data_IF_400719240392
#
_entry.id   IF_400719240392
#
_cell.length_a   1.000
_cell.length_b   1.000
_cell.length_c   1.000
_cell.angle_alpha   90.00
_cell.angle_beta   90.00
_cell.angle_gamma   90.00
#
_symmetry.space_group_name_H-M   'P 1'
#
loop_
_entity.id
_entity.type
_entity.pdbx_description
1 polymer ?
#
# COMPACT_ATOMS: atom_id res chain seq x y z
N UNK A 1 6.97 -2.45 -5.45
CA UNK A 1 7.85 -1.12 -6.38
C UNK A 1 9.02 -0.64 -5.32
N UNK A 2 9.21 0.57 -4.95
CA UNK A 2 10.19 1.09 -3.80
C UNK A 2 9.44 2.20 -3.05
N UNK A 3 10.05 2.52 -2.44
CA UNK A 3 9.50 2.93 -1.21
C UNK A 3 9.18 4.31 -1.91
N UNK A 4 9.85 5.23 -2.30
CA UNK A 4 9.60 6.52 -2.88
C UNK A 4 8.65 6.61 -4.15
N UNK A 5 8.90 5.24 -5.01
CA UNK A 5 7.88 5.04 -6.13
C UNK A 5 6.32 5.14 -5.56
N UNK A 6 5.91 4.20 -4.74
CA UNK A 6 4.72 4.23 -3.75
C UNK A 6 4.01 5.61 -3.51
N UNK A 7 4.63 6.21 -2.81
CA UNK A 7 4.43 7.49 -1.91
C UNK A 7 3.85 8.40 -3.55
N UNK A 8 5.06 8.47 -4.45
CA UNK A 8 4.57 9.13 -5.75
C UNK A 8 3.38 8.53 -6.76
N UNK A 9 3.09 7.32 -6.58
CA UNK A 9 1.95 6.79 -7.19
C UNK A 9 0.84 6.72 -6.53
N UNK A 10 0.63 6.87 -4.99
CA UNK A 10 -0.13 7.30 -4.09
C UNK A 10 -0.67 8.60 -4.58
N UNK A 11 0.34 9.74 -4.21
CA UNK A 11 -0.21 10.80 -4.36
C UNK A 11 -0.85 11.39 -5.87
N UNK A 12 -0.29 10.82 -6.97
CA UNK A 12 -1.06 10.96 -8.04
C UNK A 12 -2.68 10.24 -8.24
N UNK A 13 -2.77 9.18 -7.35
CA UNK A 13 -3.95 8.51 -7.21
C UNK A 13 -4.98 9.06 -6.11
N UNK A 14 -4.91 10.01 -5.20
CA UNK A 14 -5.25 11.07 -4.29
C UNK A 14 -5.72 11.59 -4.82
N UNK A 15 -4.83 12.75 -5.77
CA UNK A 15 -5.28 13.94 -6.93
C UNK A 15 -6.29 13.52 -7.65
N UNK A 16 -6.57 12.52 -8.70
CA UNK A 16 -7.80 11.85 -9.60
C UNK A 16 -8.90 11.51 -8.59
N UNK A 17 -8.42 11.44 -7.37
CA UNK A 17 -9.71 11.22 -6.31
C UNK A 17 -10.15 12.32 -6.00
N UNK A 18 -9.59 13.62 -5.64
CA UNK A 18 -9.75 14.81 -5.58
C UNK A 18 -9.80 14.83 -3.57
N UNK A 19 -8.79 13.67 -3.29
CA UNK A 19 -8.19 13.48 -1.88
C UNK A 19 -6.88 14.19 -1.34
N UNK A 20 -7.02 14.29 -0.15
CA UNK A 20 -5.60 15.33 0.74
C UNK A 20 -4.12 14.03 0.33
N UNK A 21 -3.39 14.64 -0.58
CA UNK A 21 -2.55 14.01 -1.02
C UNK A 21 -1.54 14.15 0.21
N UNK A 22 -1.81 14.32 0.88
CA UNK A 22 -0.55 13.84 2.33
C UNK A 22 -0.81 13.06 3.07
N UNK A 23 -1.77 11.84 2.39
CA UNK A 23 -2.24 10.57 2.81
C UNK A 23 -0.94 9.61 2.25
N UNK A 24 -0.50 10.27 0.86
CA UNK A 24 0.58 9.19 0.80
C UNK A 24 1.52 8.64 1.39
N UNK A 25 1.71 9.21 2.59
CA UNK A 25 2.65 8.70 3.38
C UNK A 25 2.38 7.45 4.15
N UNK A 26 0.97 7.06 4.09
CA UNK A 26 0.32 5.75 4.20
C UNK A 26 0.50 4.53 3.36
N UNK A 27 1.25 5.00 1.97
CA UNK A 27 1.11 3.98 0.76
C UNK A 27 2.47 3.06 1.44
N UNK A 28 3.47 3.40 2.63
CA UNK A 28 4.70 3.07 2.78
C UNK A 28 4.57 1.99 3.83
N UNK A 29 3.30 1.96 4.87
CA UNK A 29 3.44 1.35 5.59
C UNK A 29 3.14 -0.14 5.55
N UNK A 30 2.58 -0.60 4.54
CA UNK A 30 3.37 -2.31 4.74
C UNK A 30 4.29 -2.49 4.48
N UNK A 31 5.31 -2.22 4.37
CA UNK A 31 7.13 -2.35 4.41
C UNK A 31 7.66 -2.48 5.82
N UNK A 32 6.60 -2.39 6.97
CA UNK A 32 6.87 -2.64 8.25
C UNK A 32 7.48 -3.71 8.71
N UNK A 33 7.09 -5.11 7.96
CA UNK A 33 7.21 -6.12 7.96
C UNK A 33 8.63 -6.39 7.72
N UNK A 34 9.25 -5.52 7.72
CA UNK A 34 11.12 -5.86 7.41
C UNK A 34 11.60 -6.46 8.72
N UNK A 35 11.11 -5.99 9.80
CA UNK A 35 10.97 -6.84 11.20
C UNK A 35 10.38 -7.19 11.92
N UNK A 36 10.39 -8.26 12.40
CA UNK A 36 11.19 -9.42 12.48
C UNK A 36 11.20 -9.99 10.62
N UNK A 37 12.04 -10.69 10.81
CA UNK A 37 12.07 -11.38 9.11
C UNK A 37 11.19 -12.16 9.04
N UNK A 38 10.64 -13.15 10.17
CA UNK A 38 9.82 -13.97 9.95
C UNK A 38 8.11 -13.76 9.82
N UNK A 39 7.90 -12.15 9.47
CA UNK A 39 6.61 -12.03 8.83
C UNK A 39 6.74 -11.52 7.15
N UNK A 40 7.64 -11.30 6.91
CA UNK A 40 8.35 -12.06 5.56
C UNK A 40 7.76 -11.61 4.45
N UNK A 41 7.19 -9.58 4.76
CA UNK A 41 6.46 -8.54 3.59
C UNK A 41 4.90 -9.03 3.67
N UNK A 42 4.55 -10.01 3.84
CA UNK A 42 3.44 -10.79 3.11
C UNK A 42 2.47 -10.16 4.05
N UNK A 43 2.59 -10.18 5.42
CA UNK A 43 1.87 -9.83 6.74
C UNK A 43 1.20 -8.43 6.66
N UNK A 44 1.56 -7.64 6.38
CA UNK A 44 0.79 -6.22 6.02
C UNK A 44 0.30 -5.92 4.42
N UNK A 45 0.53 -6.74 3.69
CA UNK A 45 -0.04 -7.19 2.47
C UNK A 45 -1.73 -7.71 2.28
N UNK A 46 -1.80 -8.45 3.45
CA UNK A 46 -3.25 -9.34 3.74
C UNK A 46 -3.83 -7.97 3.74
N UNK A 47 -5.15 -8.04 2.86
CA UNK A 47 -6.35 -7.10 3.13
C UNK A 47 -6.90 -7.40 4.75
N UNK A 48 -7.71 -8.26 4.75
CA UNK A 48 -8.27 -8.96 6.34
C UNK A 48 -7.22 -7.76 7.53
N UNK A 49 -5.71 -7.77 7.13
CA UNK A 49 -4.64 -7.12 8.03
C UNK A 49 -4.24 -5.66 8.35
N UNK A 50 -4.96 -4.66 6.98
CA UNK A 50 -4.72 -3.38 6.68
C UNK A 50 -5.69 -2.56 7.36
N UNK A 51 -7.39 -2.84 7.70
CA UNK A 51 -7.54 -1.95 8.89
C UNK A 51 -6.97 -1.77 10.21
N UNK A 52 -6.34 -2.66 10.53
CA UNK A 52 -5.09 -2.82 12.21
C UNK A 52 -4.08 -1.60 11.88
N UNK A 53 -3.89 -1.82 10.86
CA UNK A 53 -2.78 -1.22 10.54
C UNK A 53 -2.80 0.22 10.18
N UNK A 54 -4.11 0.67 9.50
CA UNK A 54 -4.67 2.11 9.53
C UNK A 54 -5.24 2.44 10.56
N UNK A 55 -5.54 2.76 11.39
CA UNK A 55 -5.78 2.67 12.75
C UNK A 55 -5.25 3.13 13.57
N UNK A 56 -4.05 2.48 13.77
CA UNK A 56 -2.62 2.82 14.35
C UNK A 56 -1.96 3.55 14.02
N UNK A 57 -1.85 3.74 12.50
CA UNK A 57 -0.59 4.45 11.53
C UNK A 57 -1.64 6.46 12.06
N UNK A 58 -2.68 6.31 11.52
CA UNK A 58 -3.89 7.31 11.56
C UNK A 58 -3.48 7.56 13.60
N UNK A 59 -3.40 6.78 14.53
CA UNK A 59 -3.28 7.12 15.69
C UNK A 59 -1.71 7.85 16.18
N UNK A 60 -0.98 7.23 15.43
CA UNK A 60 0.60 7.61 15.49
C UNK A 60 0.52 8.79 14.80
N UNK A 61 0.34 8.80 13.81
CA UNK A 61 0.45 10.28 13.08
C UNK A 61 -0.80 11.40 13.51
N UNK A 62 -1.82 11.30 14.22
CA UNK A 62 -2.44 11.94 14.53
C UNK A 62 -2.28 12.53 15.61
N UNK A 63 -1.48 11.95 16.69
CA UNK A 63 -1.45 12.36 18.16
C UNK A 63 0.10 13.62 18.53
N UNK A 64 0.01 13.88 17.47
CA UNK A 64 1.54 14.44 17.61
C UNK A 64 2.68 13.91 17.43
N UNK A 65 3.93 14.77 17.08
CA UNK A 65 5.49 14.43 16.95
C UNK A 65 5.55 14.06 15.68
N UNK A 66 4.68 13.55 15.14
CA UNK A 66 5.50 13.39 13.75
C UNK A 66 5.46 14.27 12.69
N UNK A 67 4.24 15.70 12.45
CA UNK A 67 4.37 16.30 11.54
C UNK A 67 5.61 17.52 11.98
N UNK A 68 5.86 17.45 13.56
CA UNK A 68 6.79 18.80 13.88
C UNK A 68 8.27 17.77 14.05
N UNK A 69 8.25 16.42 13.37
CA UNK A 69 9.47 15.64 13.76
C UNK A 69 10.39 15.60 15.21
N UNK A 70 9.35 15.90 16.14
CA UNK A 70 9.65 15.09 17.59
C UNK A 70 9.52 13.64 17.57
N UNK A 71 10.24 13.41 17.46
CA UNK A 71 10.31 12.02 17.25
C UNK A 71 10.75 11.29 18.75
N UNK A 72 10.94 11.94 19.62
CA UNK A 72 10.71 11.42 20.96
C UNK A 72 9.34 11.30 21.73
N UNK A 73 8.92 11.98 21.25
CA UNK A 73 7.51 12.45 21.82
C UNK A 73 6.54 11.28 21.44
N UNK A 74 6.98 10.48 19.85
CA UNK A 74 6.41 9.38 19.33
C UNK A 74 6.49 8.21 20.21
N UNK A 75 8.40 7.88 20.44
CA UNK A 75 8.90 7.00 20.59
C UNK A 75 7.83 6.90 21.86
N UNK A 76 7.90 8.02 23.17
CA UNK A 76 7.16 7.95 24.27
C UNK A 76 6.10 8.07 24.76
N UNK A 77 4.94 7.70 23.57
CA UNK A 77 3.73 7.39 23.17
C UNK A 77 3.87 6.49 23.00
N UNK A 78 4.52 5.55 21.86
CA UNK A 78 4.41 4.31 21.58
C UNK A 78 4.81 2.74 22.95
N UNK A 79 5.60 3.83 24.00
CA UNK A 79 5.99 3.03 24.95
C UNK A 79 4.94 2.98 25.91
N UNK A 80 4.18 4.18 25.87
CA UNK A 80 3.05 4.18 26.90
C UNK A 80 1.66 3.39 26.53
N UNK A 81 1.76 3.28 25.01
CA UNK A 81 0.75 2.79 24.26
C UNK A 81 0.85 0.81 24.45
N UNK A 82 2.51 0.49 24.16
CA UNK A 82 2.62 -1.04 24.20
C UNK A 82 2.21 -1.24 25.87
N UNK A 83 2.55 -0.65 26.75
CA UNK A 83 2.51 -1.12 28.46
C UNK A 83 1.02 -1.25 28.36
N UNK A 84 0.56 -0.22 28.37
CA UNK A 84 -0.93 -0.43 28.21
C UNK A 84 -1.50 -1.86 27.38
N UNK A 85 -1.24 -1.96 26.12
CA UNK A 85 -1.90 -3.53 25.73
C UNK A 85 -1.17 -4.44 26.28
N UNK A 86 0.09 -4.81 26.90
CA UNK A 86 0.69 -5.46 27.79
C UNK A 86 -0.18 -5.98 29.18
N UNK A 87 -0.73 -4.51 29.64
CA UNK A 87 -1.18 -4.46 30.90
C UNK A 87 -2.77 -5.04 30.35
N UNK A 88 -3.38 -4.94 29.49
CA UNK A 88 -4.72 -5.68 29.25
C UNK A 88 -4.49 -6.92 28.73
N UNK A 89 -3.38 -7.45 28.01
CA UNK A 89 -3.21 -9.12 27.70
C UNK A 89 -3.20 -9.47 28.77
N UNK A 90 -2.50 -9.03 30.26
CA UNK A 90 -2.23 -9.62 31.15
C UNK A 90 -3.74 -10.23 32.24
N UNK A 91 -4.55 -9.34 31.88
CA UNK A 91 -6.25 -9.62 32.08
C UNK A 91 -7.16 -10.32 31.39
N UNK A 92 -6.79 -10.74 30.05
CA UNK A 92 -7.22 -11.64 29.03
C UNK A 92 -7.35 -12.84 30.00
N UNK A 93 -8.81 -13.71 29.94
CA UNK A 93 -8.42 -14.83 29.86
C UNK A 93 -7.52 -15.83 29.23
N UNK A 94 -6.76 -16.72 29.98
CA UNK A 94 -5.89 -17.63 29.39
C UNK A 94 -6.07 -18.10 28.10
N UNK A 95 -7.79 -18.30 27.79
CA UNK A 95 -8.07 -19.14 26.47
C UNK A 95 -8.45 -18.19 25.68
N UNK A 96 -8.50 -16.46 25.99
CA UNK A 96 -8.73 -15.54 24.98
C UNK A 96 -7.64 -15.65 23.98
N UNK A 97 -7.47 -16.20 23.08
CA UNK A 97 -6.10 -16.53 21.79
C UNK A 97 -6.82 -15.24 20.88
N UNK A 98 -8.38 -14.58 20.45
CA UNK A 98 -8.22 -14.30 19.85
C UNK A 98 -8.12 -12.38 20.37
N UNK A 99 -8.71 -12.12 21.34
CA UNK A 99 -8.38 -11.03 22.13
C UNK A 99 -7.15 -10.44 22.33
N UNK A 100 -6.00 -11.64 22.74
CA UNK A 100 -4.85 -11.53 22.73
C UNK A 100 -3.84 -11.54 21.02
N UNK A 101 -4.53 -12.10 20.32
CA UNK A 101 -3.97 -11.99 19.18
C UNK A 101 -3.99 -10.24 18.18
N UNK A 102 -5.21 -9.99 18.65
CA UNK A 102 -5.84 -8.37 18.41
C UNK A 102 -4.67 -7.23 19.04
N UNK A 103 -4.11 -7.58 20.23
CA UNK A 103 -3.68 -6.93 20.83
C UNK A 103 -2.20 -7.29 20.70
N UNK A 104 -1.91 -8.07 20.06
CA UNK A 104 -0.19 -8.34 20.25
C UNK A 104 0.34 -8.05 18.63
N UNK A 105 -0.90 -7.56 17.98
CA UNK A 105 -0.89 -7.28 16.42
C UNK A 105 -0.83 -5.73 16.72
N UNK A 106 -1.35 -4.78 17.53
CA UNK A 106 -1.28 -3.60 17.87
C UNK A 106 -0.01 -2.99 18.56
N UNK A 107 0.19 -3.95 19.66
CA UNK A 107 2.00 -4.19 19.70
C UNK A 107 2.71 -3.77 18.84
N UNK A 108 2.98 -4.82 17.77
CA UNK A 108 4.00 -4.67 16.55
C UNK A 108 3.44 -3.68 16.00
N UNK A 109 2.07 -3.22 15.46
CA UNK A 109 2.00 -2.20 14.66
C UNK A 109 2.41 -0.98 14.88
N UNK A 110 2.37 -0.54 16.54
CA UNK A 110 2.70 0.75 17.12
C UNK A 110 4.22 0.48 16.97
N UNK A 111 4.72 -0.22 17.47
CA UNK A 111 6.38 -0.83 17.30
C UNK A 111 7.04 -0.40 15.81
N UNK A 112 6.35 -0.92 15.19
CA UNK A 112 7.01 -0.69 13.54
C UNK A 112 6.69 0.75 12.98
N UNK A 113 5.75 1.13 13.10
CA UNK A 113 4.53 2.26 12.36
C UNK A 113 5.92 3.59 12.70
N UNK A 114 5.85 3.60 14.42
CA UNK A 114 6.71 4.65 15.03
C UNK A 114 8.36 4.53 14.44
N UNK A 115 8.98 3.25 14.70
CA UNK A 115 10.35 3.05 13.95
C UNK A 115 11.04 3.69 12.69
N UNK A 116 9.54 3.09 11.82
CA UNK A 116 9.89 3.70 10.45
C UNK A 116 9.42 4.88 10.19
N UNK A 117 8.42 5.45 10.80
CA UNK A 117 8.37 6.95 10.58
C UNK A 117 9.28 7.88 9.98
N UNK A 118 10.57 8.17 10.39
CA UNK A 118 11.41 8.83 9.92
C UNK A 118 11.65 8.63 8.54
N UNK A 119 11.59 7.43 7.87
CA UNK A 119 12.38 7.02 6.82
C UNK A 119 10.48 7.20 6.16
N UNK A 120 9.16 7.21 6.64
CA UNK A 120 8.18 7.24 5.84
C UNK A 120 8.13 9.04 5.68
N UNK A 121 8.51 10.02 6.67
CA UNK A 121 8.44 11.46 6.18
C UNK A 121 9.18 11.51 5.18
N UNK A 122 10.66 11.31 5.03
CA UNK A 122 11.47 11.41 4.20
C UNK A 122 11.61 11.04 2.58
N UNK A 123 10.63 9.92 2.64
CA UNK A 123 9.98 9.64 1.51
C UNK A 123 8.56 10.19 0.72
N UNK A 124 7.66 10.98 1.73
CA UNK A 124 6.97 11.77 1.44
C UNK A 124 7.10 13.03 0.89
N UNK A 125 8.58 13.65 2.02
CA UNK A 125 9.70 15.19 1.56
C UNK A 125 10.07 14.80 -0.01
N UNK A 126 10.66 13.73 -0.51
CA UNK A 126 11.32 13.41 -1.60
C UNK A 126 10.10 13.56 -2.61
N UNK A 127 9.12 13.00 -2.30
CA UNK A 127 8.15 12.80 -3.58
C UNK A 127 7.39 14.69 -3.99
N UNK A 128 7.78 15.24 -2.95
CA UNK A 128 7.43 16.96 -3.21
C UNK A 128 7.93 17.32 -4.63
N UNK A 129 9.15 16.87 -5.12
CA UNK A 129 9.64 17.47 -6.29
C UNK A 129 9.43 16.42 -7.63
N UNK A 130 9.22 15.65 -7.31
CA UNK A 130 8.03 14.72 -8.42
C UNK A 130 7.03 15.29 -8.75
N UNK A 131 6.00 15.46 -7.71
CA UNK A 131 4.67 15.60 -7.92
C UNK A 131 4.44 16.77 -8.05
N UNK A 132 5.54 17.78 -7.61
CA UNK A 132 5.25 19.38 -7.65
C UNK A 132 4.55 20.03 -7.36
N UNK A 133 4.17 19.32 -5.92
CA UNK A 133 3.08 19.66 -4.87
C UNK A 133 3.18 19.62 -3.65
N UNK A 134 3.65 20.30 -2.48
CA UNK A 134 3.81 20.64 -1.09
C UNK A 134 3.18 20.07 -0.47
N UNK A 135 1.98 19.72 -0.45
CA UNK A 135 1.26 18.95 0.26
C UNK A 135 1.18 17.85 0.38
N UNK A 136 2.08 17.37 -0.53
CA UNK A 136 2.15 15.46 -0.41
C UNK A 136 3.01 15.00 0.86
N UNK A 137 3.99 16.32 1.76
CA UNK A 137 4.61 16.28 2.70
C UNK A 137 3.89 16.58 4.52
N UNK A 138 2.35 17.00 4.22
CA UNK A 138 1.82 17.12 4.95
C UNK A 138 0.82 16.18 5.44
N UNK A 139 1.33 15.84 6.75
CA UNK A 139 0.93 14.60 6.52
C UNK A 139 -0.89 14.78 6.98
N UNK A 140 -1.34 13.75 6.44
CA UNK A 140 -3.60 13.81 6.45
C UNK A 140 -4.00 13.38 7.46
N UNK A 141 -4.90 12.92 7.84
CA UNK A 141 -5.83 12.61 9.18
C UNK A 141 -7.08 12.15 8.43
N UNK A 142 -7.13 12.38 7.01
CA UNK A 142 -8.26 11.84 6.63
C UNK A 142 -8.52 10.34 6.82
N UNK A 143 -9.37 9.60 6.83
CA UNK A 143 -9.28 7.93 7.11
C UNK A 143 -9.41 7.10 5.71
N UNK A 144 -10.48 7.98 5.08
CA UNK A 144 -10.30 7.11 3.54
C UNK A 144 -9.57 7.67 2.64
N UNK A 145 -8.44 8.88 2.57
CA UNK A 145 -7.92 9.19 2.01
C UNK A 145 -6.13 8.31 2.30
N UNK A 146 -6.18 7.76 3.61
CA UNK A 146 -5.54 7.19 4.10
C UNK A 146 -5.48 6.08 3.60
N UNK A 147 -6.51 5.41 3.72
CA UNK A 147 -7.12 3.98 3.29
C UNK A 147 -6.77 3.60 1.55
N UNK A 148 -6.84 4.27 0.84
CA UNK A 148 -6.91 4.62 -0.60
C UNK A 148 -5.21 4.35 -1.02
N UNK A 149 -4.38 5.42 -0.48
CA UNK A 149 -3.00 5.04 -0.18
C UNK A 149 -2.36 3.90 0.32
N UNK A 150 -3.18 3.29 1.84
CA UNK A 150 -2.35 2.26 2.41
C UNK A 150 -2.57 0.92 1.04
N UNK A 151 -4.08 0.88 0.74
CA UNK A 151 -4.26 -0.35 -0.24
C UNK A 151 -3.68 -0.10 -1.73
N UNK A 152 -3.24 1.49 -2.27
CA UNK A 152 -2.41 1.36 -3.53
C UNK A 152 -1.50 0.63 -3.39
N UNK A 153 -0.23 0.60 -1.93
CA UNK A 153 0.87 -0.18 -1.63
C UNK A 153 0.60 -1.46 -2.33
N UNK A 154 -0.31 -2.72 -2.30
CA UNK A 154 -0.57 -3.78 -1.94
C UNK A 154 -0.50 -3.87 -4.01
N UNK A 155 -1.48 -2.88 -4.19
CA UNK A 155 -1.73 -2.78 -5.56
C UNK A 155 -0.77 -3.40 -6.23
N UNK A 156 -0.07 -1.58 -6.19
CA UNK A 156 1.42 -1.22 -7.29
C UNK A 156 2.30 -2.17 -6.63
N UNK A 157 2.87 -3.09 -5.77
CA UNK A 157 3.18 -4.16 -5.21
C UNK A 157 3.58 -5.45 -6.10
N UNK A 158 2.45 -5.85 -7.11
CA UNK A 158 2.21 -7.21 -8.05
C UNK A 158 2.95 -6.82 -9.30
N UNK A 159 3.67 -5.74 -9.42
CA UNK A 159 4.92 -5.33 -10.32
C UNK A 159 6.34 -5.55 -9.33
N UNK A 160 6.22 -6.12 -8.37
CA UNK A 160 7.73 -6.52 -7.29
C UNK A 160 8.22 -7.55 -7.32
N UNK A 161 6.95 -8.12 -6.68
CA UNK A 161 6.14 -9.49 -6.16
C UNK A 161 5.04 -10.07 -6.13
N UNK A 162 4.85 -11.31 -6.61
CA UNK A 162 3.49 -11.87 -5.86
C UNK A 162 3.11 -11.68 -4.61
N UNK A 163 1.79 -11.29 -4.50
CA UNK A 163 1.09 -10.71 -3.54
C UNK A 163 -0.04 -11.79 -3.00
N UNK A 164 -0.01 -12.05 -1.50
CA UNK A 164 -1.14 -13.11 -1.08
C UNK A 164 -2.35 -12.68 0.00
N UNK A 165 -2.69 -11.28 -1.24
CA UNK A 165 -3.86 -10.00 -0.53
C UNK A 165 -4.84 -10.99 0.67
N UNK A 166 -5.14 -12.18 -0.06
CA UNK A 166 -6.72 -12.83 0.23
C UNK A 166 -5.94 -13.72 1.34
N UNK A 167 -4.87 -13.88 2.03
CA UNK A 167 -4.77 -14.79 3.56
C UNK A 167 -5.77 -14.49 4.56
N UNK A 168 -6.24 -15.21 5.25
CA UNK A 168 -6.08 -16.75 5.08
C UNK A 168 -6.78 -17.42 4.32
N UNK A 169 -8.29 -16.64 3.58
CA UNK A 169 -9.25 -17.13 3.36
C UNK A 169 -8.31 -17.67 2.01
N UNK A 170 -7.73 -17.40 1.07
CA UNK A 170 -7.17 -18.10 0.02
C UNK A 170 -5.35 -17.80 -0.11
N UNK A 171 -4.58 -18.61 0.02
CA UNK A 171 -3.57 -18.39 -0.38
C UNK A 171 -2.74 -18.74 -1.80
N UNK A 172 -3.91 -18.21 -2.76
CA UNK A 172 -3.07 -17.72 -3.98
C UNK A 172 -2.48 -16.52 -4.27
N UNK A 173 -1.60 -16.19 -5.06
CA UNK A 173 -1.10 -15.23 -5.04
C UNK A 173 -1.34 -14.06 -6.69
N UNK A 174 -1.47 -13.10 -6.32
CA UNK A 174 -1.79 -12.07 -7.30
C UNK A 174 -0.23 -11.34 -8.00
N UNK A 175 -0.38 -11.10 -8.96
CA UNK A 175 1.15 -10.68 -9.59
C UNK A 175 0.53 -10.17 -11.19
N UNK A 176 1.54 -9.26 -11.80
CA UNK A 176 1.40 -8.87 -13.06
C UNK A 176 2.04 -9.61 -13.92
N UNK A 177 1.59 -11.15 -14.03
CA UNK A 177 1.96 -12.30 -14.17
C UNK A 177 2.50 -11.97 -16.32
N UNK A 178 1.69 -11.55 -16.62
CA UNK A 178 2.46 -11.24 -18.13
C UNK A 178 3.83 -10.38 -18.04
N UNK A 179 3.27 -9.54 -17.50
CA UNK A 179 4.34 -8.23 -17.51
C UNK A 179 6.03 -9.24 -16.55
N UNK A 180 5.91 -10.07 -15.83
CA UNK A 180 6.67 -11.19 -15.43
C UNK A 180 7.45 -12.45 -16.68
N UNK A 181 6.33 -12.36 -17.53
CA UNK A 181 7.00 -13.28 -18.67
C UNK A 181 7.87 -12.07 -19.59
N UNK A 182 7.28 -10.77 -19.47
CA UNK A 182 8.15 -10.55 -20.78
C UNK A 182 9.18 -9.74 -20.42
N UNK A 183 9.70 -9.48 -18.91
CA UNK A 183 10.78 -8.53 -18.55
C UNK A 183 11.98 -9.26 -18.36
N UNK A 184 13.17 -9.01 -18.84
CA UNK A 184 14.55 -9.68 -18.03
C UNK A 184 14.71 -9.23 -17.01
N UNK A 185 13.65 -10.29 -16.50
CA UNK A 185 14.36 -10.14 -14.82
C UNK A 185 15.29 -9.78 -13.67
N UNK A 186 16.33 -10.36 -14.60
CA UNK A 186 17.44 -9.85 -13.98
C UNK A 186 18.21 -8.74 -13.92
N UNK A 187 17.87 -7.92 -15.65
CA UNK A 187 18.76 -6.61 -15.50
C UNK A 187 17.63 -5.63 -14.73
N UNK A 188 15.86 -6.08 -14.20
CA UNK A 188 15.07 -5.06 -14.31
C UNK A 188 15.21 -5.13 -12.57
N UNK A 189 15.72 -6.20 -12.43
CA UNK A 189 15.75 -6.41 -10.68
C UNK A 189 17.27 -5.55 -9.97
N UNK A 190 18.26 -6.05 -11.19
CA UNK A 190 19.46 -5.32 -10.83
C UNK A 190 19.87 -3.88 -11.14
N UNK A 191 19.00 -2.85 -12.09
CA UNK A 191 19.50 -1.64 -12.71
C UNK A 191 18.13 -1.00 -12.39
N UNK A 192 16.85 -1.35 -12.16
CA UNK A 192 15.70 -0.65 -12.33
C UNK A 192 15.44 0.65 -11.08
N UNK A 193 16.00 0.14 -9.79
CA UNK A 193 15.40 0.84 -8.86
C UNK A 193 16.74 1.61 -8.09
N UNK A 194 18.39 1.98 -9.39
CA UNK A 194 19.05 2.48 -9.14
C UNK A 194 18.31 3.76 -9.46
N UNK A 195 19.49 4.87 -8.87
CA UNK A 195 18.82 6.14 -8.68
C UNK A 195 18.53 6.92 -10.37
N UNK A 196 19.23 6.76 -11.13
CA UNK A 196 19.74 6.76 -12.21
C UNK A 196 18.52 5.99 -13.46
N UNK A 197 17.60 5.22 -12.94
CA UNK A 197 16.73 4.74 -13.98
C UNK A 197 15.41 5.22 -12.80
N UNK A 198 15.16 5.00 -11.98
CA UNK A 198 13.87 4.87 -10.55
C UNK A 198 13.30 6.69 -10.67
N UNK A 199 14.47 7.43 -10.57
CA UNK A 199 13.74 8.84 -11.01
C UNK A 199 13.59 9.20 -11.79
N UNK A 200 14.35 8.77 -13.46
CA UNK A 200 12.95 9.08 -14.84
C UNK A 200 11.72 8.21 -14.91
N UNK A 201 11.91 7.03 -14.61
CA UNK A 201 10.28 6.27 -13.96
C UNK A 201 9.38 7.29 -13.64
N UNK A 202 9.70 7.45 -12.26
CA UNK A 202 8.81 8.39 -11.50
C UNK A 202 8.22 9.89 -11.99
N UNK A 203 9.58 10.34 -12.96
CA UNK A 203 9.01 11.89 -13.43
C UNK A 203 8.08 11.22 -14.71
N UNK A 204 8.27 10.26 -15.46
CA UNK A 204 6.95 9.80 -16.66
C UNK A 204 6.22 9.27 -15.79
N UNK A 205 6.30 8.38 -14.94
CA UNK A 205 4.69 8.29 -14.86
C UNK A 205 3.88 9.04 -14.15
N UNK A 206 4.40 9.84 -13.30
CA UNK A 206 3.94 10.99 -12.71
C UNK A 206 3.26 12.32 -13.92
N UNK A 207 3.75 12.06 -14.96
CA UNK A 207 3.14 12.82 -16.01
C UNK A 207 2.37 11.94 -17.07
N UNK A 208 1.87 11.16 -16.64
CA UNK A 208 0.93 10.40 -17.48
C UNK A 208 -0.31 11.03 -17.21
N UNK A 209 -1.23 10.78 -18.80
CA UNK A 209 -2.48 11.29 -19.06
C UNK A 209 -3.29 10.38 -17.80
N UNK A 210 -3.29 9.42 -17.24
CA UNK A 210 -3.99 8.12 -16.85
C UNK A 210 -4.61 9.24 -15.84
N UNK A 211 -3.95 9.85 -15.17
CA UNK A 211 -3.99 10.73 -13.61
C UNK A 211 -4.93 11.56 -13.72
N UNK A 212 -5.38 12.29 -15.32
CA UNK A 212 -6.23 13.49 -15.53
C UNK A 212 -7.72 12.59 -15.32
N UNK A 213 -7.91 11.19 -15.46
CA UNK A 213 -9.28 10.61 -14.69
C UNK A 213 -9.64 11.05 -13.57
N UNK A 214 -11.31 11.66 -13.50
CA UNK A 214 -11.38 11.35 -12.20
C UNK A 214 -12.22 10.57 -11.53
N UNK A 215 -11.99 10.00 -10.21
CA UNK A 215 -12.09 8.69 -9.84
C UNK A 215 -13.28 9.18 -8.56
N UNK A 216 -14.35 8.18 -8.18
CA UNK A 216 -14.76 8.02 -6.66
C UNK A 216 -13.41 6.95 -6.09
N UNK A 217 -12.94 7.83 -4.62
CA UNK A 217 -12.40 6.80 -4.15
C UNK A 217 -13.00 5.69 -3.55
N UNK A 218 -14.38 5.88 -3.07
CA UNK A 218 -14.67 3.89 -2.51
C UNK A 218 -14.63 2.67 -3.52
N UNK A 219 -14.94 3.58 -5.11
CA UNK A 219 -14.68 2.48 -6.13
C UNK A 219 -13.61 2.25 -6.60
N UNK A 220 -12.45 3.49 -6.51
CA UNK A 220 -11.31 2.83 -6.33
C UNK A 220 -10.87 1.60 -5.39
N UNK A 221 -10.78 2.17 -4.47
CA UNK A 221 -10.48 0.93 -3.84
C UNK A 221 -11.10 -0.58 -4.03
N UNK A 222 -12.47 -0.63 -4.15
CA UNK A 222 -13.50 -1.75 -5.23
C UNK A 222 -12.78 -1.95 -5.83
N UNK A 223 -12.08 -1.41 -7.59
CA UNK A 223 -11.47 -1.87 -8.78
C UNK A 223 -10.17 -2.33 -8.02
N UNK A 224 -9.40 -1.77 -7.42
CA UNK A 224 -7.93 -2.30 -6.93
C UNK A 224 -8.19 -3.74 -6.53
N UNK A 225 -9.21 -4.10 -5.56
CA UNK A 225 -9.70 -5.77 -4.82
C UNK A 225 -9.95 -6.00 -6.09
N UNK A 226 -10.60 -6.21 -7.22
CA UNK A 226 -11.17 -6.94 -7.78
C UNK A 226 -9.68 -7.18 -9.04
N UNK A 227 -9.34 -5.73 -9.02
CA UNK A 227 -7.49 -6.27 -10.27
C UNK A 227 -7.19 -7.48 -9.46
N UNK A 228 -6.59 -7.29 -8.23
CA UNK A 228 -5.80 -8.00 -7.46
C UNK A 228 -6.36 -9.77 -7.49
N UNK A 229 -7.91 -9.39 -7.43
CA UNK A 229 -8.48 -10.98 -7.98
C UNK A 229 -8.36 -11.32 -9.30
N UNK A 230 -8.69 -10.31 -10.06
CA UNK A 230 -8.11 -10.90 -11.31
C UNK A 230 -7.17 -11.45 -11.71
N UNK A 231 -6.00 -10.72 -11.02
CA UNK A 231 -4.69 -11.14 -11.60
C UNK A 231 -3.83 -12.53 -10.58
N UNK A 232 -5.30 -12.97 -10.04
CA UNK A 232 -4.70 -14.44 -9.49
C UNK A 232 -4.60 -15.70 -10.17
N UNK A 233 -3.42 -16.44 -9.62
CA UNK A 233 -2.78 -17.13 -10.27
C UNK A 233 -2.31 -18.66 -9.06
N UNK A 234 -3.11 -19.56 -9.11
CA UNK A 234 -4.64 -19.83 -9.75
C UNK A 234 -5.45 -18.85 -9.46
N UNK A 235 -6.96 -18.57 -10.15
CA UNK A 235 -7.74 -17.86 -9.72
C UNK A 235 -8.06 -17.73 -8.59
N UNK A 236 -8.46 -16.39 -7.75
CA UNK A 236 -8.85 -16.88 -6.82
C UNK A 236 -10.78 -16.43 -6.90
N UNK A 237 -11.02 -17.45 -6.11
CA UNK A 237 -12.79 -17.34 -5.72
C UNK A 237 -13.37 -15.58 -5.85
N UNK A 238 -14.77 -16.07 -6.51
CA UNK A 238 -15.01 -14.85 -6.70
C UNK A 238 -15.46 -14.09 -5.50
N UNK A 239 -16.00 -15.45 -4.71
CA UNK A 239 -16.71 -14.98 -2.73
C UNK A 239 -15.55 -14.58 -2.09
N UNK A 240 -14.04 -14.84 -1.87
CA UNK A 240 -13.55 -14.39 -1.48
C UNK A 240 -12.99 -13.20 -1.84
N UNK A 241 -13.02 -12.59 -3.09
CA UNK A 241 -12.67 -11.23 -3.22
C UNK A 241 -14.35 -10.09 -2.80
N UNK A 242 -15.45 -10.38 -3.59
CA UNK A 242 -16.23 -9.83 -2.80
C UNK A 242 -16.44 -9.54 -1.01
N UNK A 243 -16.02 -10.90 -0.30
CA UNK A 243 -15.82 -10.34 0.95
C UNK A 243 -15.09 -9.18 1.12
N UNK A 244 -13.51 -9.49 1.02
CA UNK A 244 -12.71 -8.87 1.08
C UNK A 244 -13.04 -7.21 0.74
N UNK A 245 -13.95 -6.90 -0.21
CA UNK A 245 -14.35 -5.84 -0.70
C UNK A 245 -15.36 -5.46 0.26
N UNK A 246 -16.38 -6.39 0.91
CA UNK A 246 -17.52 -5.95 1.94
C UNK A 246 -16.61 -5.44 3.06
N UNK A 247 -15.38 -6.15 3.71
CA UNK A 247 -15.06 -6.18 4.83
C UNK A 247 -14.46 -4.55 4.93
N UNK A 248 -13.37 -4.37 3.79
CA UNK A 248 -13.16 -3.04 3.82
C UNK A 248 -14.15 -2.06 3.88
N UNK A 249 -14.95 -1.87 3.08
CA UNK A 249 -16.26 -0.82 2.61
C UNK A 249 -16.98 -0.87 3.72
N UNK A 250 -17.14 -1.35 4.61
CA UNK A 250 -17.70 -1.31 6.05
C UNK A 250 -16.90 -1.14 6.99
N UNK A 251 -15.56 -1.21 7.12
CA UNK A 251 -13.98 -0.41 8.01
C UNK A 251 -14.67 0.55 7.64
N UNK A 252 -14.62 1.22 6.39
CA UNK A 252 -14.76 2.74 6.09
C UNK A 252 -16.14 3.68 6.24
N UNK A 253 -17.18 2.86 7.08
CA UNK A 253 -18.36 2.87 7.24
C UNK A 253 -19.22 3.24 5.69
N UNK A 254 -18.85 2.46 4.74
CA UNK A 254 -19.83 2.67 3.11
C UNK A 254 -20.30 1.51 3.17
N UNK A 255 -21.57 1.70 3.05
CA UNK A 255 -23.02 0.99 3.04
C UNK A 255 -23.66 0.27 1.50
N UNK A 256 -23.27 1.88 0.75
CA UNK A 256 -23.59 1.82 -0.41
C UNK A 256 -22.73 1.00 -1.28
N UNK A 257 -23.76 0.77 -2.27
CA UNK A 257 -23.04 0.29 -3.18
C UNK A 257 -22.29 0.84 -4.44
N UNK A 258 -21.02 0.40 -4.95
CA UNK A 258 -20.55 1.25 -5.40
C UNK A 258 -19.91 0.60 -6.77
N UNK A 259 -20.02 1.52 -8.00
CA UNK A 259 -19.85 0.86 -8.80
C UNK A 259 -18.69 1.43 -9.43
N UNK A 260 -17.86 0.28 -10.05
CA UNK A 260 -16.10 0.54 -10.68
C UNK A 260 -15.49 0.67 -12.11
N UNK A 261 -16.68 0.86 -13.02
CA UNK A 261 -16.62 0.01 -14.27
C UNK A 261 -15.04 1.39 -14.62
N UNK A 262 -15.64 2.80 -14.25
CA UNK A 262 -14.52 4.02 -14.35
C UNK A 262 -13.18 3.19 -13.94
N UNK A 263 -13.31 2.92 -12.55
CA UNK A 263 -12.08 3.08 -11.80
C UNK A 263 -11.59 2.24 -12.48
N UNK A 264 -12.25 0.98 -12.83
CA UNK A 264 -11.33 -0.69 -13.16
C UNK A 264 -10.99 -0.27 -14.82
N UNK A 265 -11.39 0.55 -15.55
CA UNK A 265 -10.62 0.75 -16.79
C UNK A 265 -9.65 1.91 -16.60
N UNK A 266 -9.67 2.83 -15.35
CA UNK A 266 -8.22 3.54 -15.28
C UNK A 266 -7.65 2.88 -14.66
N UNK A 267 -7.90 1.35 -13.80
CA UNK A 267 -6.49 0.65 -13.18
C UNK A 267 -5.84 -0.22 -14.69
N UNK A 268 -6.78 -0.23 -15.84
CA UNK A 268 -6.54 -0.90 -16.70
C UNK A 268 -5.21 -0.11 -17.57
N UNK A 269 -5.74 0.49 -17.73
CA UNK A 269 -5.29 1.98 -18.23
C UNK A 269 -3.46 2.31 -17.63
N UNK A 270 -3.37 2.19 -16.03
CA UNK A 270 -2.27 2.69 -15.55
C UNK A 270 -1.38 1.68 -15.35
N UNK A 271 -2.05 0.60 -15.64
CA UNK A 271 -1.47 -1.16 -15.61
C UNK A 271 -0.51 -1.07 -16.69
N UNK A 272 -1.43 -0.61 -17.89
CA UNK A 272 -0.80 -0.86 -19.65
C UNK A 272 0.57 0.18 -19.62
N UNK A 273 0.01 1.57 -18.69
CA UNK A 273 1.26 2.74 -19.06
C UNK A 273 2.24 2.74 -18.23
N UNK A 274 2.40 1.84 -16.75
CA UNK A 274 3.71 1.29 -15.80
C UNK A 274 4.42 0.14 -16.80
N UNK A 275 3.83 -0.75 -17.73
CA UNK A 275 4.31 -1.78 -17.95
C UNK A 275 5.13 -1.23 -19.00
N UNK A 276 4.64 -0.62 -20.50
CA UNK A 276 4.89 0.01 -21.05
C UNK A 276 6.20 1.11 -21.21
N UNK A 277 5.85 1.93 -20.04
CA UNK A 277 7.66 2.72 -19.49
C UNK A 277 8.19 1.94 -18.97
N UNK A 278 8.23 0.75 -18.21
CA UNK A 278 9.32 -0.19 -18.31
C UNK A 278 10.02 -0.64 -18.96
N UNK A 279 9.18 -1.29 -20.44
CA UNK A 279 9.46 -1.92 -21.08
C UNK A 279 10.50 -1.82 -22.18
N UNK A 280 10.25 -0.50 -22.24
CA UNK A 280 11.14 0.63 -22.80
C UNK A 280 12.92 0.30 -22.88
N UNK A 281 12.74 -0.07 -21.19
CA UNK A 281 14.47 -0.62 -21.26
C UNK A 281 14.83 -1.79 -20.74
N UNK A 282 13.57 -2.65 -20.30
CA UNK A 282 13.71 -3.68 -19.75
C UNK A 282 13.09 -4.87 -20.09
N UNK A 283 12.27 -5.02 -21.31
CA UNK A 283 11.60 -6.34 -22.22
C UNK A 283 12.80 -7.21 -22.22
N UNK A 284 12.61 -7.97 -22.40
CA UNK A 284 12.92 -9.54 -22.91
C UNK A 284 13.32 -9.28 -24.60
N UNK A 285 14.48 -9.35 -24.99
CA UNK A 285 14.48 -9.79 -26.30
C UNK A 285 13.68 -10.79 -26.55
N UNK A 286 12.94 -11.01 -27.98
CA UNK A 286 12.89 -12.31 -28.17
C UNK A 286 13.49 -13.29 -28.81
N UNK A 287 13.69 -14.38 -28.24
CA UNK A 287 15.19 -15.27 -28.79
C UNK A 287 14.17 -15.37 -30.03
N UNK A 288 14.67 -15.11 -31.04
CA UNK A 288 14.43 -15.58 -32.62
C UNK A 288 14.94 -17.21 -32.50
N UNK A 289 13.35 -18.12 -32.59
CA UNK A 289 13.45 -19.37 -32.56
C UNK A 289 15.17 -20.16 -33.63
N UNK A 290 15.61 -20.49 -33.34
CA UNK A 290 16.69 -21.51 -34.73
C UNK A 290 15.89 -22.32 -34.87
#
# INVERSE_FOLDING_TARGET
MDWGTHVVLAAKLLESCSLDKGAAIYSVIPVIDKEPPHFHRVYAHILENQPDFLDVAMEVFNGGGANERDFSILNRRKDEKIKQFNTEIAKLPSDDFEGKRRLEKKIYAHRRIVEETPCFINHAEDAVDIVEDESVSKISTDKLSAAVSLLSHTYFDVWNNPVQIFLPACSHCSAQWEFWNNVDYMKFRSEFYKTENIIPFRKEIAKSKVWDTKLKPEAIIKAMIIRMGEMGQPAIPYEVVDMGIRDIMRYLDIDDYQRADNELEFCHKLENEIREIIYKDYRREKIKSI
#
